data_IF_164119197183
#
_entry.id   IF_164119197183
#
_cell.length_a   1.000
_cell.length_b   1.000
_cell.length_c   1.000
_cell.angle_alpha   90.00
_cell.angle_beta   90.00
_cell.angle_gamma   90.00
#
_symmetry.space_group_name_H-M   'P 1'
#
loop_
_entity.id
_entity.type
_entity.pdbx_description
1 polymer ?
#
# COMPACT_ATOMS: atom_id res chain seq x y z
N UNK A 1 -7.92 -4.29 -22.92
CA UNK A 1 -9.14 -4.43 -21.64
C UNK A 1 -8.76 -4.68 -20.48
N UNK A 2 -9.23 -3.88 -19.70
CA UNK A 2 -8.65 -3.95 -18.20
C UNK A 2 -9.83 -4.66 -17.13
N UNK A 3 -9.01 -5.89 -16.42
CA UNK A 3 -10.54 -6.72 -15.80
C UNK A 3 -10.61 -6.14 -14.66
N UNK A 4 -9.66 -5.63 -13.73
CA UNK A 4 -9.71 -5.09 -12.30
C UNK A 4 -8.69 -3.68 -11.95
N UNK A 5 -8.96 -3.05 -11.41
CA UNK A 5 -8.20 -2.19 -10.78
C UNK A 5 -7.98 -1.29 -9.16
N UNK A 6 -6.73 -1.45 -8.88
CA UNK A 6 -7.00 -0.52 -7.71
C UNK A 6 -5.86 0.68 -7.47
N UNK A 7 -5.99 1.23 -6.67
CA UNK A 7 -5.60 2.41 -6.95
C UNK A 7 -5.47 3.17 -4.67
N UNK A 8 -3.78 3.32 -4.99
CA UNK A 8 -3.69 3.97 -3.18
C UNK A 8 -4.55 5.25 -2.75
N UNK A 9 -5.28 5.88 -3.50
CA UNK A 9 -6.44 7.27 -3.07
C UNK A 9 -7.64 5.84 -2.63
N UNK A 10 -7.90 5.22 -2.83
CA UNK A 10 -8.98 3.93 -2.00
C UNK A 10 -8.53 3.48 -1.10
N UNK A 11 -7.37 3.33 -0.24
CA UNK A 11 -6.44 2.81 0.93
C UNK A 11 -7.38 3.79 2.26
N UNK A 12 -7.63 5.07 2.22
CA UNK A 12 -8.35 5.91 2.63
C UNK A 12 -9.50 5.08 3.28
N UNK A 13 -10.30 4.66 2.63
CA UNK A 13 -11.41 3.98 2.82
C UNK A 13 -11.39 2.54 4.05
N UNK A 14 -9.90 2.09 4.25
CA UNK A 14 -9.69 1.29 4.83
C UNK A 14 -8.57 1.39 5.90
N UNK A 15 -9.20 2.83 6.44
CA UNK A 15 -8.40 3.77 7.27
C UNK A 15 -6.81 4.09 7.45
N UNK A 16 -6.48 4.08 5.96
CA UNK A 16 -5.04 4.17 5.61
C UNK A 16 -4.96 5.61 5.05
N UNK A 17 -4.98 7.04 5.71
CA UNK A 17 -5.28 8.27 5.83
C UNK A 17 -4.10 8.77 5.17
N UNK A 18 -2.87 8.60 5.59
CA UNK A 18 -1.78 9.30 5.60
C UNK A 18 -0.75 8.14 4.66
N UNK A 19 0.55 8.83 4.09
CA UNK A 19 1.29 8.30 3.39
C UNK A 19 1.36 7.45 2.00
N UNK A 20 0.20 7.46 1.22
CA UNK A 20 -0.12 6.79 0.49
C UNK A 20 0.40 6.24 -1.16
N UNK A 21 1.96 7.09 -0.97
CA UNK A 21 2.76 6.54 -1.35
C UNK A 21 4.11 5.92 -0.83
N UNK A 22 4.22 5.12 0.58
CA UNK A 22 5.12 4.44 0.77
C UNK A 22 4.58 2.78 0.48
N UNK A 23 6.37 2.10 0.88
CA UNK A 23 5.98 0.86 0.50
C UNK A 23 4.88 -0.36 0.92
N UNK A 24 4.48 0.07 2.28
CA UNK A 24 3.50 -0.49 2.78
C UNK A 24 2.03 0.12 2.07
N UNK A 25 1.45 0.57 1.60
CA UNK A 25 0.55 1.67 0.98
C UNK A 25 0.79 0.46 -0.67
N UNK A 26 1.97 0.44 -1.20
CA UNK A 26 2.09 -0.27 -2.63
C UNK A 26 1.64 -1.74 -1.57
N UNK A 27 2.09 -2.36 -0.75
CA UNK A 27 1.59 -3.37 -0.34
C UNK A 27 -0.40 -3.79 -0.26
N UNK A 28 -0.46 -2.30 0.28
CA UNK A 28 -1.72 -2.61 0.85
C UNK A 28 -2.65 -2.79 -0.69
N UNK A 29 -2.33 -1.63 -1.57
CA UNK A 29 -3.20 -2.00 -3.27
C UNK A 29 -2.64 -3.03 -4.17
N UNK A 30 -1.38 -3.90 -3.95
CA UNK A 30 -1.44 -5.04 -4.09
C UNK A 30 -2.34 -5.87 -3.85
N UNK A 31 -2.79 -6.15 -2.61
CA UNK A 31 -3.94 -6.66 -1.25
C UNK A 31 -4.93 -6.48 -2.17
N UNK A 32 -5.36 -5.58 -2.34
CA UNK A 32 -6.96 -4.78 -2.64
C UNK A 32 -7.19 -5.25 -3.91
N UNK A 33 -5.78 -4.88 -4.88
CA UNK A 33 -6.06 -5.55 -6.53
C UNK A 33 -6.44 -6.80 -6.42
N UNK A 34 -5.12 -7.91 -5.93
CA UNK A 34 -5.67 -9.34 -5.85
C UNK A 34 -7.08 -9.98 -5.11
N UNK A 35 -7.70 -9.49 -3.68
CA UNK A 35 -9.10 -9.74 -3.33
C UNK A 35 -9.36 -9.15 -4.77
N UNK A 36 -9.86 -8.58 -5.51
CA UNK A 36 -10.79 -8.09 -6.51
C UNK A 36 -10.79 -9.06 -7.49
N UNK A 37 -9.49 -9.90 -7.83
CA UNK A 37 -9.54 -10.46 -9.32
C UNK A 37 -10.25 -11.54 -8.67
N UNK A 38 -9.86 -12.41 -7.21
CA UNK A 38 -10.59 -13.31 -7.01
C UNK A 38 -11.87 -13.47 -6.54
N UNK A 39 -12.58 -12.14 -6.39
CA UNK A 39 -14.02 -11.85 -5.98
C UNK A 39 -14.65 -11.68 -7.49
N UNK A 40 -13.77 -11.19 -7.71
CA UNK A 40 -14.52 -10.84 -9.32
C UNK A 40 -14.56 -12.16 -10.59
N UNK A 41 -13.34 -13.97 -10.38
CA UNK A 41 -13.75 -14.55 -10.55
C UNK A 41 -14.48 -15.97 -9.70
N UNK A 42 -15.10 -15.33 -9.01
CA UNK A 42 -15.78 -16.30 -7.78
C UNK A 42 -14.44 -16.94 -7.45
N UNK A 43 -13.60 -17.14 -7.40
CA UNK A 43 -12.37 -17.66 -6.36
C UNK A 43 -11.74 -17.24 -5.22
N UNK A 44 -12.81 -16.42 -4.70
CA UNK A 44 -11.87 -15.73 -3.25
C UNK A 44 -12.36 -17.30 -1.92
N UNK A 45 -12.82 -18.46 -2.23
CA UNK A 45 -13.03 -19.17 -1.18
C UNK A 45 -11.67 -20.15 -1.78
N UNK A 46 -11.29 -20.44 -2.52
CA UNK A 46 -9.92 -21.35 -3.02
C UNK A 46 -8.84 -20.64 -2.72
N UNK A 47 -8.64 -19.83 -2.78
CA UNK A 47 -7.21 -19.00 -2.70
C UNK A 47 -7.94 -17.66 -1.26
N UNK A 48 -7.81 -18.36 0.33
CA UNK A 48 -7.68 -18.03 1.54
C UNK A 48 -5.46 -17.05 1.47
N UNK A 49 -6.07 -16.38 0.83
CA UNK A 49 -4.45 -14.83 0.64
C UNK A 49 -4.24 -14.61 2.61
N UNK A 50 -2.92 -14.60 2.64
CA UNK A 50 -2.10 -14.86 3.65
C UNK A 50 -2.36 -13.78 4.72
N UNK A 51 -3.06 -13.83 6.02
CA UNK A 51 -3.50 -13.18 7.29
C UNK A 51 -1.70 -12.16 7.41
N UNK A 52 -0.52 -13.40 7.39
CA UNK A 52 0.62 -12.77 7.78
C UNK A 52 1.32 -12.79 6.42
N UNK A 53 2.64 -11.43 6.58
CA UNK A 53 3.20 -11.59 4.87
C UNK A 53 4.75 -12.48 4.92
N UNK A 54 4.66 -13.61 4.32
CA UNK A 54 5.66 -14.11 4.00
C UNK A 54 6.77 -13.71 3.08
N UNK A 55 7.84 -12.83 3.27
CA UNK A 55 8.28 -11.90 3.09
C UNK A 55 9.25 -11.82 1.67
N UNK A 56 9.13 -10.27 1.18
CA UNK A 56 10.10 -10.20 0.00
C UNK A 56 9.69 -8.45 0.01
N UNK A 57 11.24 -8.03 -1.52
CA UNK A 57 11.68 -6.36 -1.45
C UNK A 57 13.12 -6.12 -1.90
N UNK A 58 13.20 -5.41 -3.55
CA UNK A 58 14.25 -4.63 -3.91
C UNK A 58 13.89 -2.96 -3.51
N UNK A 59 14.13 -2.63 -2.25
CA UNK A 59 13.90 -1.21 -2.49
C UNK A 59 12.69 -0.52 -2.63
N UNK A 60 12.37 -0.83 -4.52
CA UNK A 60 11.27 -0.17 -5.17
C UNK A 60 9.68 -0.73 -4.73
N UNK A 61 8.81 0.07 -4.48
CA UNK A 61 7.61 0.51 -3.82
C UNK A 61 6.45 -0.79 -4.67
N UNK A 62 7.01 -0.96 -6.28
CA UNK A 62 6.55 -2.13 -6.81
C UNK A 62 6.73 -3.45 -6.50
N UNK A 63 7.20 -3.81 -6.01
CA UNK A 63 7.96 -4.98 -5.03
C UNK A 63 7.03 -5.30 -4.03
N UNK A 64 6.42 -4.25 -3.44
CA UNK A 64 5.10 -4.35 -2.42
C UNK A 64 4.17 -3.94 -3.28
N UNK A 65 3.57 -3.69 -4.33
CA UNK A 65 2.54 -4.37 -4.33
C UNK A 65 2.59 -5.61 -5.11
N UNK A 66 3.62 -6.46 -5.75
CA UNK A 66 3.78 -7.67 -6.07
C UNK A 66 3.43 -8.43 -4.48
N UNK A 67 4.11 -8.28 -3.78
CA UNK A 67 4.02 -9.45 -2.74
C UNK A 67 2.62 -8.82 -2.05
N UNK A 68 1.98 -7.86 -2.12
CA UNK A 68 0.45 -7.88 -1.38
C UNK A 68 -0.41 -8.91 -2.43
N UNK A 69 -0.16 -8.70 -3.43
CA UNK A 69 -0.95 -9.20 -4.74
C UNK A 69 -0.80 -11.37 -4.24
N UNK A 70 0.40 -11.56 -3.90
CA UNK A 70 1.09 -12.95 -3.61
C UNK A 70 0.56 -13.20 -2.74
N UNK A 71 0.54 -12.53 -1.56
CA UNK A 71 -0.49 -12.69 -0.03
C UNK A 71 -1.39 -12.59 -0.38
N UNK A 72 -2.28 -11.82 -1.32
CA UNK A 72 -3.68 -11.47 -1.54
C UNK A 72 -4.12 -12.51 -2.22
N UNK A 73 -3.51 -14.13 -2.59
CA UNK A 73 -3.95 -15.37 -3.30
C UNK A 73 -3.87 -15.35 -5.01
N UNK A 74 -3.03 -14.18 -5.55
CA UNK A 74 -2.45 -14.42 -7.40
C UNK A 74 -1.33 -15.06 -7.66
N UNK A 75 -1.25 -15.99 -8.24
CA UNK A 75 0.28 -16.53 -8.48
C UNK A 75 0.27 -15.85 -8.88
N UNK A 76 1.85 -15.65 -8.83
CA UNK A 76 2.76 -14.72 -10.00
C UNK A 76 4.41 -15.32 -9.82
N UNK A 77 5.10 -15.60 -10.66
CA UNK A 77 6.44 -16.22 -10.58
C UNK A 77 7.32 -15.43 -10.52
N UNK A 78 8.27 -15.26 -9.20
CA UNK A 78 8.73 -14.35 -8.80
C UNK A 78 10.30 -15.19 -8.54
N UNK A 79 11.36 -13.84 -8.11
CA UNK A 79 12.41 -14.79 -7.20
C UNK A 79 12.89 -13.56 -6.13
N UNK A 80 13.56 -14.99 -5.20
CA UNK A 80 13.94 -13.70 -3.76
C UNK A 80 14.98 -12.64 -3.93
N UNK A 81 16.46 -12.98 -4.73
CA UNK A 81 17.45 -12.47 -5.29
C UNK A 81 16.68 -10.92 -5.29
N UNK A 82 15.65 -10.53 -6.20
CA UNK A 82 14.94 -8.66 -5.53
C UNK A 82 14.30 -8.57 -4.59
N UNK A 83 14.72 -9.69 -3.06
CA UNK A 83 13.94 -9.15 -2.23
C UNK A 83 14.36 -8.34 -0.73
N UNK A 84 13.74 -8.62 0.37
CA UNK A 84 13.60 -7.62 1.48
C UNK A 84 14.80 -7.75 2.80
N UNK A 85 16.07 -7.09 2.98
CA UNK A 85 16.93 -7.86 3.25
C UNK A 85 17.52 -8.93 2.90
N UNK A 86 17.34 -8.98 1.82
CA UNK A 86 18.40 -10.04 1.02
C UNK A 86 19.47 -9.66 0.89
N UNK A 87 20.62 -10.62 2.03
CA UNK A 87 22.19 -9.96 1.49
C UNK A 87 22.57 -10.41 0.27
N UNK A 88 22.79 -10.12 0.21
CA UNK A 88 23.69 -10.58 -1.41
C UNK A 88 24.98 -11.67 -1.18
N UNK A 89 25.44 -11.50 0.06
CA UNK A 89 26.59 -12.31 0.17
C UNK A 89 25.95 -13.93 0.77
N UNK A 90 25.20 -13.60 1.65
CA UNK A 90 24.68 -14.64 2.25
C UNK A 90 23.57 -15.66 1.54
N UNK A 91 22.72 -14.80 0.47
CA UNK A 91 21.73 -15.20 0.03
C UNK A 91 20.58 -15.50 0.18
N UNK A 92 20.65 -14.98 1.73
CA UNK A 92 19.32 -15.29 2.51
C UNK A 92 18.36 -14.48 2.37
N UNK A 93 17.45 -14.26 3.13
CA UNK A 93 16.20 -13.29 2.93
C UNK A 93 16.03 -12.89 4.93
N UNK A 94 16.51 -11.75 4.99
CA UNK A 94 16.09 -11.55 6.80
C UNK A 94 14.45 -11.34 6.61
N UNK A 95 13.86 -12.11 7.23
CA UNK A 95 12.16 -12.28 7.33
C UNK A 95 11.74 -10.99 8.56
N UNK A 96 12.64 -10.60 9.27
CA UNK A 96 12.21 -9.70 10.55
C UNK A 96 12.27 -8.15 10.15
N UNK A 97 13.61 -8.47 9.05
CA UNK A 97 13.91 -6.82 8.24
C UNK A 97 12.47 -6.66 7.41
N UNK A 98 11.90 -7.58 6.72
CA UNK A 98 10.80 -7.49 5.47
C UNK A 98 9.79 -7.19 6.53
N UNK A 99 9.25 -8.24 7.17
CA UNK A 99 8.04 -7.81 8.25
C UNK A 99 8.33 -6.36 8.58
N UNK A 100 8.87 -5.69 8.82
CA UNK A 100 9.08 -4.42 9.30
C UNK A 100 8.90 -2.81 8.39
N UNK A 101 9.05 -3.44 6.94
CA UNK A 101 9.42 -3.13 5.86
C UNK A 101 7.24 -3.14 5.63
N UNK A 102 6.82 -4.20 5.72
CA UNK A 102 5.38 -4.23 5.32
C UNK A 102 4.54 -3.44 6.44
N UNK A 103 4.76 -3.44 7.58
CA UNK A 103 3.92 -2.67 8.36
C UNK A 103 4.58 -1.30 8.63
N UNK A 104 4.79 -0.92 7.78
CA UNK A 104 5.74 0.50 7.84
C UNK A 104 6.81 0.79 9.08
N UNK A 105 7.20 -0.09 9.47
CA UNK A 105 8.31 -0.07 10.72
C UNK A 105 9.98 0.45 10.85
N UNK A 106 9.65 0.67 9.38
CA UNK A 106 11.14 1.66 8.61
C UNK A 106 10.84 3.21 8.79
N UNK A 107 9.49 3.28 8.38
CA UNK A 107 8.57 5.07 8.59
C UNK A 107 8.51 5.32 10.24
N UNK A 108 8.28 4.41 10.98
CA UNK A 108 8.26 4.31 12.83
C UNK A 108 9.39 4.56 13.22
N UNK A 109 10.56 3.61 12.55
CA UNK A 109 12.06 3.73 12.95
C UNK A 109 12.63 5.35 12.59
N UNK A 110 12.00 6.14 11.79
CA UNK A 110 12.49 7.45 10.91
C UNK A 110 11.78 8.32 11.77
N UNK A 111 10.77 8.13 12.14
CA UNK A 111 10.04 9.16 13.12
C UNK A 111 10.66 9.36 14.37
N UNK A 112 10.87 7.91 15.53
CA UNK A 112 11.42 7.93 16.31
C UNK A 112 12.91 8.94 16.54
N UNK A 113 13.87 8.23 15.35
CA UNK A 113 15.19 9.14 14.88
C UNK A 113 14.92 10.69 15.14
N UNK A 114 14.11 11.20 14.35
CA UNK A 114 13.85 12.75 14.01
C UNK A 114 13.08 13.23 15.43
N UNK A 115 12.52 12.91 16.71
CA UNK A 115 12.16 12.99 16.81
C UNK A 115 13.71 13.51 18.09
N UNK A 116 13.61 12.61 18.16
CA UNK A 116 15.37 12.71 19.13
C UNK A 116 16.60 13.37 18.89
N UNK A 117 16.75 13.81 17.46
CA UNK A 117 17.81 14.26 16.37
C UNK A 117 17.45 15.64 16.05
N UNK A 118 16.29 15.65 15.60
CA UNK A 118 15.75 16.62 14.90
C UNK A 118 14.48 16.66 14.50
N UNK A 119 14.00 17.58 15.51
CA UNK A 119 11.94 18.02 16.02
C UNK A 119 11.20 18.78 15.00
N UNK A 120 11.88 19.61 14.53
CA UNK A 120 11.93 20.40 13.23
C UNK A 120 11.74 19.75 12.08
N UNK A 121 12.60 19.16 11.66
CA UNK A 121 12.31 18.14 10.75
C UNK A 121 10.94 16.93 10.76
N UNK A 122 11.19 16.38 11.91
CA UNK A 122 10.14 15.89 12.11
C UNK A 122 8.39 16.25 12.21
N UNK A 123 8.53 17.65 12.65
CA UNK A 123 6.97 18.27 12.20
C UNK A 123 6.70 18.76 10.94
N UNK A 124 7.93 19.23 9.77
CA UNK A 124 7.18 19.12 8.48
C UNK A 124 6.65 18.17 7.65
N UNK A 125 7.99 17.22 8.44
CA UNK A 125 8.12 15.90 7.32
C UNK A 125 6.97 14.76 7.93
N UNK A 126 5.94 14.64 9.34
CA UNK A 126 5.27 13.95 9.86
C UNK A 126 4.21 15.01 10.04
N UNK A 127 4.00 15.83 9.71
CA UNK A 127 2.34 16.97 10.20
C UNK A 127 1.52 16.33 9.83
N UNK A 128 0.81 15.54 8.64
CA UNK A 128 -0.17 14.90 8.19
C UNK A 128 -0.42 13.58 9.22
N UNK A 129 1.05 13.08 9.75
CA UNK A 129 0.46 12.25 11.03
C UNK A 129 0.21 13.07 12.31
N UNK A 130 0.70 14.54 12.82
CA UNK A 130 0.51 14.88 13.36
C UNK A 130 -0.65 15.26 13.53
N UNK A 131 -1.41 15.89 12.98
CA UNK A 131 -2.66 16.16 12.45
C UNK A 131 -3.32 14.92 12.64
N UNK A 132 -3.11 13.81 12.44
CA UNK A 132 -4.37 12.80 12.70
C UNK A 132 -3.77 11.85 14.08
N UNK A 133 -2.88 12.30 14.76
CA UNK A 133 -2.58 11.48 16.32
C UNK A 133 -1.97 10.48 15.77
N UNK A 134 -1.58 9.98 14.39
CA UNK A 134 -1.20 8.79 14.51
C UNK A 134 0.95 9.16 14.61
N UNK A 135 1.26 8.26 16.00
CA UNK A 135 2.62 8.09 16.57
C UNK A 135 3.03 6.55 15.95
N UNK A 136 4.52 6.90 15.81
CA UNK A 136 5.39 5.84 15.22
C UNK A 136 5.46 4.57 16.27
N UNK A 137 4.51 4.18 17.17
CA UNK A 137 3.94 2.73 17.81
C UNK A 137 2.94 2.48 17.25
N UNK A 138 1.61 3.52 17.11
CA UNK A 138 0.61 3.01 16.33
C UNK A 138 0.47 2.65 14.80
N UNK A 139 1.26 2.69 14.37
CA UNK A 139 1.57 2.55 12.80
C UNK A 139 1.42 0.90 12.56
N UNK A 140 2.03 0.20 13.34
CA UNK A 140 2.07 -0.95 13.06
C UNK A 140 0.33 -1.60 13.06
N UNK A 141 -0.32 -1.28 14.01
CA UNK A 141 -2.06 -1.49 14.15
C UNK A 141 -2.11 -1.26 13.01
N UNK A 142 -2.24 0.31 12.42
CA UNK A 142 -2.76 0.72 11.83
C UNK A 142 -2.82 -0.24 10.29
N UNK A 143 -1.78 -0.69 10.60
CA UNK A 143 -1.12 -1.18 8.96
C UNK A 143 -2.19 -2.61 8.67
N UNK A 144 -2.08 -3.15 9.94
CA UNK A 144 -2.55 -4.08 10.26
C UNK A 144 -4.30 -4.27 10.06
N UNK A 145 -5.12 -3.36 10.70
CA UNK A 145 -6.54 -3.19 10.11
C UNK A 145 -6.56 -2.74 8.86
N UNK A 146 -5.88 -2.42 8.54
CA UNK A 146 -6.12 -1.68 6.90
C UNK A 146 -6.08 -3.23 6.45
N UNK A 147 -5.40 -3.96 6.42
CA UNK A 147 -4.93 -5.36 6.06
C UNK A 147 -6.45 -6.35 6.31
N UNK A 148 -6.93 -6.12 7.42
CA UNK A 148 -8.18 -6.96 7.44
C UNK A 148 -9.16 -6.01 6.78
N UNK A 149 -9.42 -5.01 7.06
CA UNK A 149 -10.63 -4.17 6.18
C UNK A 149 -10.99 -4.38 4.86
N UNK A 150 -9.11 -4.83 3.94
CA UNK A 150 -9.28 -4.98 2.73
C UNK A 150 -9.20 -6.46 2.29
N UNK A 151 -9.32 -7.35 3.01
CA UNK A 151 -9.81 -8.88 3.16
C UNK A 151 -11.03 -9.15 3.32
N UNK A 152 -12.01 -8.07 4.33
CA UNK A 152 -13.00 -7.82 4.68
C UNK A 152 -14.19 -7.59 3.41
N UNK A 153 -13.89 -6.59 2.81
CA UNK A 153 -14.94 -6.04 1.62
C UNK A 153 -13.51 -5.35 0.59
N UNK A 154 -13.18 -5.99 -0.10
CA UNK A 154 -12.16 -5.64 -1.89
C UNK A 154 -13.04 -4.76 -2.20
N UNK A 155 -14.33 -4.70 -2.11
CA UNK A 155 -15.31 -4.26 -3.13
C UNK A 155 -14.69 -2.48 -4.28
N UNK A 156 -14.95 -2.28 -5.29
CA UNK A 156 -14.81 -0.87 -5.55
C UNK A 156 -15.51 -0.18 -5.79
N UNK A 157 -15.45 0.90 -4.56
CA UNK A 157 -16.81 1.73 -4.48
C UNK A 157 -16.62 2.77 -5.61
N UNK A 158 -17.49 3.17 -6.40
CA UNK A 158 -17.36 4.08 -7.53
C UNK A 158 -17.59 5.92 -6.36
N UNK A 159 -16.59 6.14 -7.25
CA UNK A 159 -17.46 8.10 -6.74
C UNK A 159 -18.52 8.07 -7.13
N UNK A 160 -19.16 8.97 -6.42
CA UNK A 160 -20.57 9.85 -6.53
C UNK A 160 -19.56 11.05 -7.01
N UNK A 161 -19.90 11.47 -8.55
CA UNK A 161 -19.53 12.18 -9.30
C UNK A 161 -20.70 13.42 -9.48
N UNK A 162 -20.56 14.87 -9.23
CA UNK A 162 -21.49 15.93 -9.42
C UNK A 162 -21.35 15.67 -10.79
N UNK A 163 -23.10 16.33 -11.45
CA UNK A 163 -22.62 16.16 -13.20
C UNK A 163 -21.98 17.42 -13.53
N UNK A 164 -21.70 16.85 -14.54
CA UNK A 164 -20.23 17.29 -15.45
C UNK A 164 -20.44 18.94 -15.51
N UNK A 165 -19.90 19.45 -15.24
CA UNK A 165 -19.66 21.18 -14.94
C UNK A 165 -19.33 21.50 -16.60
N UNK A 166 -20.11 22.23 -17.37
CA UNK A 166 -19.57 22.85 -18.82
C UNK A 166 -18.08 23.24 -19.32
N UNK A 167 -17.71 22.51 -19.94
CA UNK A 167 -16.35 22.22 -20.06
C UNK A 167 -15.94 24.36 -20.43
N UNK A 168 -14.96 24.56 -19.79
CA UNK A 168 -14.92 25.68 -20.37
C UNK A 168 -13.60 25.68 -21.65
N UNK A 169 -13.72 25.95 -22.55
CA UNK A 169 -12.99 25.60 -23.78
C UNK A 169 -12.16 26.41 -23.66
N UNK A 170 -10.61 26.25 -23.46
CA UNK A 170 -9.34 26.85 -23.51
C UNK A 170 -8.82 27.03 -24.81
N UNK A 171 -9.16 26.60 -25.53
CA UNK A 171 -9.12 26.65 -27.16
C UNK A 171 -10.21 27.23 -27.69
N UNK A 172 -9.20 28.27 -28.51
CA UNK A 172 -9.77 29.37 -29.29
C UNK A 172 -11.22 28.41 -29.82
N UNK A 173 -12.14 28.71 -30.14
CA UNK A 173 -13.13 28.80 -31.34
C UNK A 173 -12.84 28.96 -32.87
N UNK A 174 -12.69 27.83 -33.12
CA UNK A 174 -12.22 27.91 -35.02
C UNK A 174 -13.01 29.37 -35.51
N UNK A 175 -12.41 30.07 -36.05
CA UNK A 175 -13.18 31.05 -37.04
C UNK A 175 -13.57 30.05 -38.15
N UNK A 176 -15.03 30.42 -38.40
CA UNK A 176 -15.54 30.07 -40.19
C UNK A 176 -15.24 31.00 -41.21
#
# INVERSE_FOLDING_TARGET
MVLTSAYAYELPRYGLDVSLTNYSAAYCTGLLLARRVLKTLEMDKDYEGNVEATGTRTGNRVFGALKGALDGGVDIPYSDKRFAGFKKEDKQLDEKVHRKYVYSGHVAAYMRTLIEDEPEKYQTHFSEYIKKGIEADGIEELYRKVHVGICADPTAKKSEKDAPKAHKRFNLKKLT
#
